data_IF_913235053545
#
_entry.id   IF_913235053545
#
_cell.length_a   1.000
_cell.length_b   1.000
_cell.length_c   1.000
_cell.angle_alpha   90.00
_cell.angle_beta   90.00
_cell.angle_gamma   90.00
#
_symmetry.space_group_name_H-M   'P 1'
#
loop_
_entity.id
_entity.type
_entity.pdbx_description
1 polymer ?
#
# COMPACT_ATOMS: atom_id res chain seq x y z
N UNK A 1 -23.15 34.51 41.22
CA UNK A 1 -22.90 34.73 40.43
C UNK A 1 -21.66 33.64 40.08
N UNK A 2 -21.48 33.08 40.36
CA UNK A 2 -19.86 32.45 40.32
C UNK A 2 -19.63 30.82 39.71
N UNK A 3 -21.07 30.54 39.02
CA UNK A 3 -20.80 29.09 38.75
C UNK A 3 -20.69 29.15 37.28
N UNK A 4 -20.62 30.28 36.72
CA UNK A 4 -20.44 30.65 35.14
C UNK A 4 -18.74 30.70 34.48
N UNK A 5 -18.58 31.21 35.48
CA UNK A 5 -16.89 31.79 35.66
C UNK A 5 -16.08 30.01 35.41
N UNK A 6 -16.88 29.01 35.85
CA UNK A 6 -15.50 27.89 35.76
C UNK A 6 -16.56 27.05 34.75
N UNK A 7 -17.06 26.86 34.49
CA UNK A 7 -17.64 26.00 33.56
C UNK A 7 -17.66 26.31 31.34
N UNK A 8 -17.28 27.80 31.64
CA UNK A 8 -16.89 28.20 30.11
C UNK A 8 -15.73 27.52 29.76
N UNK A 9 -14.49 28.00 30.73
CA UNK A 9 -12.99 27.04 30.51
C UNK A 9 -13.43 25.85 29.88
N UNK A 10 -13.92 24.87 30.78
CA UNK A 10 -13.77 23.99 30.97
C UNK A 10 -14.82 23.23 29.51
N UNK A 11 -15.83 23.62 28.74
CA UNK A 11 -16.23 23.46 27.82
C UNK A 11 -15.70 24.13 26.23
N UNK A 12 -14.56 25.14 26.37
CA UNK A 12 -13.57 25.37 25.49
C UNK A 12 -12.37 24.72 25.71
N UNK A 13 -12.18 24.20 26.68
CA UNK A 13 -11.41 22.86 26.68
C UNK A 13 -11.54 21.40 25.96
N UNK A 14 -12.69 21.11 26.63
CA UNK A 14 -13.38 20.09 25.47
C UNK A 14 -13.50 20.22 24.18
N UNK A 15 -13.83 21.77 23.79
CA UNK A 15 -14.34 21.79 22.14
C UNK A 15 -12.75 21.82 21.56
N UNK A 16 -11.56 22.21 22.56
CA UNK A 16 -10.01 22.26 21.97
C UNK A 16 -9.73 20.67 21.76
N UNK A 17 -9.69 20.32 22.81
CA UNK A 17 -9.85 18.99 22.41
C UNK A 17 -10.48 18.39 21.29
N UNK A 18 -12.23 18.31 21.39
CA UNK A 18 -12.24 17.93 20.34
C UNK A 18 -11.88 17.74 18.74
N UNK A 19 -11.69 19.33 18.68
CA UNK A 19 -10.96 19.76 17.71
C UNK A 19 -9.85 19.14 17.31
N UNK A 20 -8.65 18.94 17.73
CA UNK A 20 -7.68 18.31 17.51
C UNK A 20 -7.50 16.88 17.58
N UNK A 21 -8.79 16.42 18.05
CA UNK A 21 -8.60 14.69 18.06
C UNK A 21 -9.73 14.51 16.45
N UNK A 22 -10.63 15.38 15.75
CA UNK A 22 -10.87 15.58 14.73
C UNK A 22 -10.07 15.54 13.72
N UNK A 23 -8.78 16.52 14.15
CA UNK A 23 -8.16 17.18 12.72
C UNK A 23 -7.30 16.01 12.68
N UNK A 24 -6.38 15.36 13.98
CA UNK A 24 -5.96 14.31 13.98
C UNK A 24 -6.25 12.72 13.12
N UNK A 25 -7.71 12.59 13.06
CA UNK A 25 -8.74 11.97 12.53
C UNK A 25 -8.91 12.22 11.30
N UNK A 26 -8.96 13.23 10.89
CA UNK A 26 -9.06 13.89 9.08
C UNK A 26 -7.62 13.56 8.84
N UNK A 27 -6.61 13.79 9.59
CA UNK A 27 -5.39 13.44 8.54
C UNK A 27 -5.19 12.16 8.53
N UNK A 28 -5.30 10.92 9.31
CA UNK A 28 -5.20 9.66 9.48
C UNK A 28 -6.00 9.02 8.74
N UNK A 29 -7.13 9.52 8.47
CA UNK A 29 -8.39 9.34 7.45
C UNK A 29 -8.34 9.26 5.88
N UNK A 30 -7.56 10.57 5.52
CA UNK A 30 -7.10 10.97 4.16
C UNK A 30 -6.14 9.55 3.40
N UNK A 31 -5.57 8.64 4.32
CA UNK A 31 -4.84 7.37 3.82
C UNK A 31 -5.31 6.37 3.37
N UNK A 32 -6.55 6.47 4.05
CA UNK A 32 -7.68 5.56 4.22
C UNK A 32 -8.96 6.02 3.46
N UNK A 33 -9.10 5.83 1.95
CA UNK A 33 -10.24 5.37 0.98
C UNK A 33 -11.10 6.77 1.04
N UNK A 34 -10.65 7.55 0.01
CA UNK A 34 -11.08 8.49 -1.03
C UNK A 34 -11.76 7.85 -2.02
N UNK A 35 -12.38 6.49 -1.91
CA UNK A 35 -13.61 6.53 -2.44
C UNK A 35 -14.90 7.04 -2.37
N UNK A 36 -14.62 8.44 -2.55
CA UNK A 36 -16.01 9.16 -2.58
C UNK A 36 -16.07 10.09 -3.14
N UNK A 37 -16.73 9.67 -4.69
CA UNK A 37 -18.17 10.58 -5.14
C UNK A 37 -18.72 9.29 -6.66
N UNK A 38 -20.05 9.53 -5.53
CA UNK A 38 -20.74 8.52 -6.55
C UNK A 38 -20.63 8.33 -7.83
N UNK A 39 -21.38 7.26 -8.42
CA UNK A 39 -21.29 6.87 -9.94
C UNK A 39 -20.58 6.98 -10.77
N UNK A 40 -19.05 6.49 -10.56
CA UNK A 40 -18.40 6.39 -11.48
C UNK A 40 -18.74 5.13 -12.12
N UNK A 41 -19.55 5.05 -12.86
CA UNK A 41 -20.21 4.25 -14.12
C UNK A 41 -19.59 3.19 -14.29
N UNK A 42 -19.70 1.73 -13.46
CA UNK A 42 -18.77 0.66 -13.94
C UNK A 42 -18.25 1.13 -15.38
N UNK A 43 -19.15 1.37 -15.88
CA UNK A 43 -18.87 1.90 -17.39
C UNK A 43 -17.52 2.77 -18.03
N UNK A 44 -17.63 3.55 -17.19
CA UNK A 44 -16.22 4.92 -17.76
C UNK A 44 -15.12 3.97 -16.59
N UNK A 45 -15.61 3.39 -15.80
CA UNK A 45 -14.41 2.32 -15.55
C UNK A 45 -13.77 1.49 -16.20
N UNK A 46 -14.80 0.80 -17.21
CA UNK A 46 -14.50 -0.06 -18.38
C UNK A 46 -14.20 0.35 -18.90
N UNK A 47 -14.24 1.33 -19.82
CA UNK A 47 -13.77 2.39 -20.80
C UNK A 47 -12.24 2.52 -20.38
N UNK A 48 -11.89 2.60 -19.36
CA UNK A 48 -10.01 3.01 -18.76
C UNK A 48 -9.48 1.52 -18.80
N UNK A 49 -10.21 0.37 -18.79
CA UNK A 49 -9.60 -0.86 -18.41
C UNK A 49 -8.65 -0.85 -19.91
N UNK A 50 -7.03 -1.11 -19.27
CA UNK A 50 -5.93 -0.78 -20.16
C UNK A 50 -5.98 -2.20 -21.23
N UNK A 51 -5.60 -2.11 -22.29
CA UNK A 51 -5.52 -2.75 -23.46
C UNK A 51 -3.96 -3.55 -23.16
N UNK A 52 -4.10 -4.75 -23.91
CA UNK A 52 -2.46 -4.98 -23.96
C UNK A 52 -2.08 -4.77 -25.15
N UNK A 53 -0.59 -3.91 -24.35
CA UNK A 53 0.40 -3.62 -25.73
C UNK A 53 1.77 -4.67 -26.31
N UNK A 54 2.14 -4.83 -26.86
CA UNK A 54 3.65 -5.76 -27.53
C UNK A 54 4.32 -5.77 -26.37
N UNK A 55 4.51 -4.78 -25.30
CA UNK A 55 6.14 -4.60 -24.00
C UNK A 55 4.96 -5.12 -23.02
N UNK A 56 3.67 -5.30 -22.87
CA UNK A 56 3.55 -6.00 -21.82
C UNK A 56 3.45 -7.78 -21.76
N UNK A 57 4.17 -8.58 -22.27
CA UNK A 57 4.39 -9.65 -21.78
C UNK A 57 5.96 -9.78 -21.90
N UNK A 58 6.96 -9.12 -22.56
CA UNK A 58 8.13 -9.59 -22.42
C UNK A 58 8.48 -8.44 -20.96
N UNK A 59 8.05 -7.69 -20.26
CA UNK A 59 7.62 -6.84 -19.17
C UNK A 59 7.34 -7.68 -18.05
N UNK A 60 5.80 -8.28 -18.04
CA UNK A 60 5.59 -9.44 -17.22
C UNK A 60 6.51 -10.70 -17.42
N UNK A 61 7.30 -11.33 -18.02
CA UNK A 61 8.35 -12.01 -17.93
C UNK A 61 9.35 -11.64 -17.42
N UNK A 62 10.05 -10.33 -17.43
CA UNK A 62 10.74 -9.79 -16.50
C UNK A 62 10.76 -9.62 -15.08
N UNK A 63 9.42 -9.00 -14.97
CA UNK A 63 9.03 -9.64 -13.47
C UNK A 63 8.71 -10.56 -12.94
N UNK A 64 8.25 -12.09 -13.81
CA UNK A 64 8.36 -12.88 -13.21
C UNK A 64 9.62 -13.46 -12.90
N UNK A 65 10.61 -13.28 -13.61
CA UNK A 65 11.73 -13.89 -13.44
C UNK A 65 12.63 -12.82 -12.17
N UNK A 66 12.30 -11.39 -11.95
CA UNK A 66 12.44 -10.92 -10.76
C UNK A 66 12.44 -11.37 -9.55
N UNK A 67 10.83 -11.72 -9.41
CA UNK A 67 10.24 -12.82 -8.46
C UNK A 67 11.10 -13.96 -8.52
N UNK A 68 11.35 -14.42 -9.13
CA UNK A 68 12.36 -16.15 -8.78
C UNK A 68 13.19 -15.58 -7.99
N UNK A 69 13.94 -14.68 -8.64
CA UNK A 69 15.35 -14.33 -8.56
C UNK A 69 15.04 -14.09 -6.98
N UNK A 70 14.17 -13.21 -6.17
CA UNK A 70 13.35 -12.78 -5.00
C UNK A 70 13.51 -13.84 -4.24
N UNK A 71 12.93 -14.82 -4.66
CA UNK A 71 12.48 -15.83 -4.40
C UNK A 71 13.54 -16.92 -3.78
N UNK A 72 14.85 -17.18 -4.49
CA UNK A 72 15.91 -17.76 -4.60
C UNK A 72 16.79 -16.97 -3.53
N UNK A 73 17.05 -15.78 -3.22
CA UNK A 73 17.81 -14.85 -2.34
C UNK A 73 17.01 -14.77 -1.52
N UNK A 74 15.47 -14.39 -1.03
CA UNK A 74 15.11 -14.78 0.32
C UNK A 74 15.06 -16.45 0.99
N UNK A 75 15.22 -17.07 0.24
CA UNK A 75 15.47 -18.48 0.57
C UNK A 75 16.77 -18.68 1.16
N UNK A 76 18.12 -18.24 -0.04
CA UNK A 76 19.00 -18.58 1.01
C UNK A 76 19.50 -17.61 2.21
N UNK A 77 18.73 -16.70 2.68
CA UNK A 77 19.30 -15.36 3.68
C UNK A 77 18.14 -15.58 4.55
N UNK A 78 17.39 -16.56 4.38
CA UNK A 78 16.08 -16.87 5.99
C UNK A 78 14.77 -15.77 6.10
N UNK A 79 15.04 -14.92 4.65
CA UNK A 79 14.26 -14.01 4.87
C UNK A 79 12.83 -14.32 4.66
N UNK A 80 11.96 -14.21 5.82
CA UNK A 80 10.20 -13.80 5.33
C UNK A 80 9.42 -13.16 4.68
N UNK A 81 9.27 -13.36 3.59
CA UNK A 81 8.19 -12.38 2.90
C UNK A 81 6.29 -13.28 2.37
N UNK A 82 5.75 -12.08 1.84
CA UNK A 82 4.57 -12.37 0.82
C UNK A 82 4.40 -11.44 -0.13
N UNK A 83 4.20 -12.19 -1.41
CA UNK A 83 3.28 -11.52 -2.06
C UNK A 83 2.18 -10.47 -1.48
N UNK A 84 2.26 -9.01 -1.70
CA UNK A 84 1.28 -8.01 -1.90
C UNK A 84 0.57 -7.21 -2.81
N UNK A 85 -0.88 -6.78 -2.29
CA UNK A 85 -1.79 -5.81 -3.15
C UNK A 85 -1.79 -6.71 -4.43
N UNK A 86 -1.88 -5.67 -5.59
CA UNK A 86 -2.13 -5.94 -7.07
C UNK A 86 -1.30 -7.49 -7.69
N UNK A 87 -0.09 -7.56 -7.09
CA UNK A 87 0.77 -8.77 -7.24
C UNK A 87 -0.14 -9.72 -6.71
N UNK A 88 -0.28 -10.13 -5.59
CA UNK A 88 -1.30 -11.43 -4.82
C UNK A 88 -2.65 -11.26 -5.56
N UNK A 89 -3.17 -10.30 -5.61
CA UNK A 89 -4.67 -10.51 -6.40
C UNK A 89 -4.58 -11.35 -7.62
N UNK A 90 -3.41 -10.25 -8.78
CA UNK A 90 -3.42 -11.36 -9.68
C UNK A 90 -2.89 -12.71 -10.16
N UNK A 91 -2.00 -13.10 -9.08
CA UNK A 91 -1.34 -14.24 -9.04
C UNK A 91 -2.65 -15.28 -8.53
N UNK A 92 -3.31 -15.07 -7.51
CA UNK A 92 -4.66 -15.83 -6.90
C UNK A 92 -5.22 -16.10 -8.11
N UNK A 93 -5.81 -14.64 -8.96
CA UNK A 93 -7.07 -15.24 -9.93
C UNK A 93 -6.13 -15.91 -11.10
N UNK A 94 -4.98 -15.49 -11.61
CA UNK A 94 -4.91 -15.99 -13.36
C UNK A 94 -3.62 -17.10 -13.23
N UNK A 95 -2.94 -17.70 -11.47
CA UNK A 95 -1.72 -18.22 -11.53
C UNK A 95 -0.39 -17.39 -12.60
N UNK A 96 -0.50 -15.94 -12.48
CA UNK A 96 0.26 -15.68 -13.17
C UNK A 96 0.40 -13.87 -12.17
N UNK A 97 1.54 -12.98 -12.95
CA UNK A 97 1.94 -11.44 -12.66
C UNK A 97 0.16 -10.73 -13.80
N UNK A 98 0.19 -9.28 -13.76
CA UNK A 98 -0.80 -8.87 -14.52
C UNK A 98 0.16 -8.48 -15.43
N UNK A 99 -0.25 -8.60 -16.45
CA UNK A 99 0.31 -7.91 -18.10
C UNK A 99 0.66 -6.20 -17.70
N UNK A 100 -0.16 -5.83 -17.12
CA UNK A 100 0.10 -4.21 -16.77
C UNK A 100 0.76 -3.81 -15.90
N UNK A 101 1.29 -4.67 -15.00
CA UNK A 101 2.00 -4.33 -13.68
C UNK A 101 3.48 -4.02 -14.41
N UNK A 102 3.88 -2.61 -13.04
CA UNK A 102 5.27 -2.43 -13.32
C UNK A 102 5.98 -2.95 -12.43
N UNK A 103 5.76 -3.36 -11.49
CA UNK A 103 6.54 -3.65 -10.08
C UNK A 103 5.71 -4.88 -9.44
N UNK A 104 6.56 -5.53 -8.29
CA UNK A 104 5.81 -6.43 -7.68
C UNK A 104 5.89 -5.94 -6.36
N UNK A 105 4.86 -6.19 -5.64
CA UNK A 105 5.06 -5.67 -3.96
C UNK A 105 5.40 -7.26 -3.60
N UNK A 106 5.86 -6.85 -2.29
CA UNK A 106 6.32 -7.73 -1.22
C UNK A 106 6.11 -7.12 0.33
N UNK A 107 5.69 -8.02 0.85
CA UNK A 107 5.52 -7.68 2.58
C UNK A 107 6.96 -8.71 2.68
N UNK A 108 8.12 -7.86 3.79
CA UNK A 108 8.93 -8.53 4.80
C UNK A 108 8.83 -8.68 6.40
N UNK A 109 8.80 -9.08 6.88
CA UNK A 109 8.79 -9.01 8.23
C UNK A 109 9.91 -8.07 8.56
N UNK A 110 9.54 -7.01 9.55
CA UNK A 110 9.91 -5.84 10.21
C UNK A 110 10.98 -5.78 10.31
N UNK A 111 11.88 -7.28 11.31
CA UNK A 111 13.12 -7.60 12.02
C UNK A 111 13.97 -8.16 10.81
N UNK A 112 13.55 -8.46 9.49
CA UNK A 112 14.61 -8.60 8.63
C UNK A 112 14.94 -7.51 7.57
N UNK A 113 14.33 -6.58 7.86
CA UNK A 113 14.61 -4.86 6.94
C UNK A 113 16.07 -4.25 6.99
N UNK A 114 16.75 -4.69 8.24
CA UNK A 114 18.14 -4.48 8.39
C UNK A 114 19.46 -5.61 7.51
N UNK A 115 18.80 -6.38 7.94
CA UNK A 115 19.37 -7.73 7.06
C UNK A 115 19.23 -7.48 5.77
N UNK A 116 18.05 -7.25 5.03
CA UNK A 116 17.86 -7.06 3.86
C UNK A 116 18.73 -5.59 3.12
N UNK A 117 18.83 -5.04 4.08
CA UNK A 117 19.76 -3.64 3.89
C UNK A 117 21.62 -3.35 3.56
N UNK A 118 21.15 -4.44 4.45
CA UNK A 118 23.27 -4.62 4.47
C UNK A 118 23.41 -6.02 3.20
N UNK A 119 22.69 -6.69 2.96
CA UNK A 119 22.29 -7.62 1.93
C UNK A 119 22.63 -6.88 0.61
N UNK A 120 21.62 -6.01 0.56
CA UNK A 120 21.57 -4.64 -1.30
C UNK A 120 22.49 -4.41 -1.11
N UNK A 121 23.82 -3.74 -0.15
CA UNK A 121 24.69 -3.04 -0.76
C UNK A 121 25.88 -3.67 -1.05
N UNK A 122 26.23 -5.35 -1.04
CA UNK A 122 27.23 -5.95 -1.27
C UNK A 122 26.81 -6.81 -2.74
N UNK A 123 25.57 -6.93 -3.04
CA UNK A 123 24.77 -8.12 -4.24
C UNK A 123 24.33 -7.04 -5.49
N UNK A 124 23.83 -5.83 -5.46
CA UNK A 124 23.47 -5.07 -6.59
C UNK A 124 24.45 -3.83 -6.71
N UNK A 125 26.03 -4.04 -6.40
CA UNK A 125 26.62 -2.60 -6.68
C UNK A 125 27.16 -3.49 -7.73
#
# INVERSE_FOLDING_TARGET
MRCYQVLLPILFGLILVMALIFNNYEEHSFFHIKINHGNISIEQALQKLPTCTQDDGPRQRALLYALQQWTYFAQQHNIRYWIAYKTLVSYVQHHSLSPHDLDIDLFIMAQDTSQLAELSQFNFS
#
